data_IF_390871395796
#
_entry.id   IF_390871395796
#
_cell.length_a   1.000
_cell.length_b   1.000
_cell.length_c   1.000
_cell.angle_alpha   90.00
_cell.angle_beta   90.00
_cell.angle_gamma   90.00
#
_symmetry.space_group_name_H-M   'P 1'
#
loop_
_entity.id
_entity.type
_entity.pdbx_description
1 polymer ?
#
# COMPACT_ATOMS: atom_id res chain seq x y z
N UNK A 1 -2.73 -22.67 -5.04
CA UNK A 1 -1.99 -21.28 -4.55
C UNK A 1 -0.84 -22.22 -4.00
N UNK A 2 -0.05 -21.26 -4.26
CA UNK A 2 1.89 -21.35 -4.14
C UNK A 2 1.87 -21.08 -2.91
N UNK A 3 2.74 -21.68 -1.38
CA UNK A 3 3.26 -20.88 -0.25
C UNK A 3 4.91 -21.16 -0.34
N UNK A 4 4.83 -19.85 -0.33
CA UNK A 4 6.66 -19.24 -0.32
C UNK A 4 7.27 -19.59 0.81
N UNK A 5 8.57 -20.06 1.21
CA UNK A 5 8.79 -20.08 2.52
C UNK A 5 10.20 -19.94 2.70
N UNK A 6 10.55 -19.61 1.95
CA UNK A 6 12.68 -19.12 1.55
C UNK A 6 12.47 -17.58 1.19
N UNK A 7 13.19 -16.77 1.51
CA UNK A 7 13.75 -15.29 1.37
C UNK A 7 13.83 -15.20 -0.04
N UNK A 8 14.93 -16.51 -0.56
CA UNK A 8 15.37 -16.49 -2.20
C UNK A 8 14.43 -16.96 -2.75
N UNK A 9 13.36 -17.74 -2.35
CA UNK A 9 12.32 -18.21 -3.76
C UNK A 9 11.41 -17.05 -3.69
N UNK A 10 11.02 -16.06 -2.66
CA UNK A 10 10.24 -14.81 -2.48
C UNK A 10 11.03 -14.49 -3.64
N UNK A 11 12.28 -13.59 -3.04
CA UNK A 11 13.11 -12.82 -4.50
C UNK A 11 13.21 -13.15 -6.21
N UNK A 12 13.68 -14.13 -6.16
CA UNK A 12 13.26 -14.86 -7.10
C UNK A 12 12.40 -15.03 -7.90
N UNK A 13 10.58 -15.39 -7.84
CA UNK A 13 9.38 -15.06 -7.72
C UNK A 13 8.94 -14.21 -7.78
N UNK A 14 9.22 -13.17 -6.89
CA UNK A 14 8.49 -12.22 -6.49
C UNK A 14 8.95 -10.52 -7.05
N UNK A 15 10.38 -10.42 -6.96
CA UNK A 15 11.18 -9.88 -7.48
C UNK A 15 11.47 -10.23 -9.23
N UNK A 16 12.43 -10.63 -9.36
CA UNK A 16 13.26 -11.14 -10.25
C UNK A 16 12.16 -11.57 -11.40
N UNK A 17 11.36 -12.41 -11.72
CA UNK A 17 10.20 -13.03 -12.35
C UNK A 17 9.18 -12.18 -11.80
N UNK A 18 8.56 -11.09 -11.47
CA UNK A 18 7.61 -10.38 -11.27
C UNK A 18 6.34 -10.18 -12.29
N UNK A 19 7.19 -10.15 -13.40
CA UNK A 19 6.38 -9.97 -14.97
C UNK A 19 5.46 -11.01 -14.70
N UNK A 20 6.00 -12.59 -14.48
CA UNK A 20 5.10 -13.71 -14.81
C UNK A 20 4.28 -14.36 -14.10
N UNK A 21 4.47 -13.74 -12.75
CA UNK A 21 3.97 -14.15 -11.65
C UNK A 21 3.09 -12.97 -10.67
N UNK A 22 2.57 -12.07 -10.39
CA UNK A 22 3.10 -10.66 -9.97
C UNK A 22 1.62 -10.14 -10.53
N UNK A 23 0.87 -10.51 -11.87
CA UNK A 23 -0.12 -9.47 -12.53
C UNK A 23 -0.92 -10.48 -11.81
N UNK A 24 -2.33 -9.20 -12.03
CA UNK A 24 -3.27 -9.76 -10.79
C UNK A 24 -4.64 -9.90 -12.07
N UNK A 25 -5.05 -11.44 -11.40
CA UNK A 25 -6.33 -12.01 -12.43
C UNK A 25 -7.10 -10.84 -11.70
N UNK A 26 -8.34 -11.23 -13.30
CA UNK A 26 -9.75 -10.41 -13.15
C UNK A 26 -10.34 -11.19 -11.59
N UNK A 27 -11.30 -10.26 -10.86
CA UNK A 27 -12.02 -10.50 -10.25
C UNK A 27 -13.43 -9.89 -9.84
N UNK A 28 -14.73 -10.53 -9.97
CA UNK A 28 -15.92 -9.94 -10.38
C UNK A 28 -16.03 -8.96 -9.13
N UNK A 29 -15.73 -9.47 -7.56
CA UNK A 29 -15.70 -8.98 -5.99
C UNK A 29 -15.23 -7.30 -6.83
N UNK A 30 -13.74 -7.55 -7.27
CA UNK A 30 -13.34 -5.95 -7.28
C UNK A 30 -14.20 -5.44 -8.17
N UNK A 31 -14.82 -5.55 -9.54
CA UNK A 31 -15.65 -4.88 -10.29
C UNK A 31 -17.12 -4.57 -9.53
N UNK A 32 -17.73 -5.51 -8.65
CA UNK A 32 -18.78 -5.25 -7.88
C UNK A 32 -18.53 -3.99 -6.89
N UNK A 33 -17.37 -4.06 -6.81
CA UNK A 33 -16.96 -3.06 -5.76
C UNK A 33 -16.72 -1.53 -6.39
N UNK A 34 -16.84 -1.27 -7.52
CA UNK A 34 -16.22 -0.41 -8.60
C UNK A 34 -14.61 0.04 -8.57
N UNK A 35 -13.89 -0.96 -8.05
CA UNK A 35 -12.57 -0.67 -7.75
C UNK A 35 -11.31 -1.49 -8.83
N UNK A 36 -11.91 -1.78 -10.12
CA UNK A 36 -11.10 -2.65 -11.22
C UNK A 36 -10.12 -1.08 -11.71
N UNK A 37 -10.60 -0.34 -11.75
CA UNK A 37 -9.34 0.74 -12.10
C UNK A 37 -7.82 1.39 -11.28
N UNK A 38 -8.42 0.61 -9.90
CA UNK A 38 -7.17 1.08 -8.92
C UNK A 38 -5.80 0.37 -9.17
N UNK A 39 -4.61 0.99 -8.84
CA UNK A 39 -3.55 0.31 -9.48
C UNK A 39 -3.01 -1.23 -8.63
N UNK A 40 -4.19 -1.58 -7.52
CA UNK A 40 -3.74 -2.66 -6.96
C UNK A 40 -4.60 -4.13 -7.52
N UNK A 41 -5.16 -3.39 -7.97
CA UNK A 41 -6.41 -4.34 -8.73
C UNK A 41 -5.94 -4.87 -10.56
N UNK A 42 -5.62 -3.74 -11.22
CA UNK A 42 -5.07 -3.61 -12.73
C UNK A 42 -4.32 -4.59 -13.21
N UNK A 43 -4.46 -5.60 -14.09
CA UNK A 43 -3.22 -6.82 -14.55
C UNK A 43 -2.24 -5.76 -15.06
N UNK A 44 -1.24 -6.38 -15.34
CA UNK A 44 0.10 -5.50 -16.19
C UNK A 44 0.05 -5.32 -17.61
N UNK A 45 0.04 -3.71 -17.38
CA UNK A 45 -0.36 -3.80 -18.93
C UNK A 45 -0.25 -1.83 -18.97
N UNK A 46 -0.18 -1.78 -20.22
CA UNK A 46 -0.05 -0.03 -20.12
C UNK A 46 -1.45 0.96 -19.18
N UNK A 47 -2.21 0.15 -18.86
CA UNK A 47 -3.62 0.84 -17.95
C UNK A 47 -2.63 1.26 -16.01
N UNK A 48 -2.24 -0.31 -16.04
CA UNK A 48 -1.03 -0.44 -14.49
C UNK A 48 -0.15 0.33 -14.67
N UNK A 49 0.30 0.58 -16.07
CA UNK A 49 1.69 1.59 -15.95
C UNK A 49 1.67 2.63 -15.82
N UNK A 50 0.16 3.19 -16.29
CA UNK A 50 0.02 4.78 -16.54
C UNK A 50 -0.54 5.09 -14.59
N UNK A 51 -1.43 4.03 -14.31
CA UNK A 51 -1.87 4.51 -12.92
C UNK A 51 -0.47 4.76 -11.52
N UNK A 52 0.43 3.40 -11.69
CA UNK A 52 1.59 3.46 -11.16
C UNK A 52 2.35 4.52 -11.35
N UNK A 53 2.36 5.14 -12.13
CA UNK A 53 3.32 6.84 -12.54
C UNK A 53 2.27 7.97 -11.96
N UNK A 54 0.95 7.76 -11.98
CA UNK A 54 0.71 8.76 -11.16
C UNK A 54 0.72 8.82 -9.28
N UNK A 55 0.31 7.10 -9.04
CA UNK A 55 0.14 6.82 -7.79
C UNK A 55 1.90 7.28 -7.36
N UNK A 56 3.11 6.81 -7.78
CA UNK A 56 4.26 7.23 -7.89
C UNK A 56 5.17 8.85 -7.58
N UNK A 57 4.50 9.46 -7.98
CA UNK A 57 4.17 10.94 -8.21
C UNK A 57 4.27 11.74 -6.36
N UNK A 58 3.32 11.11 -5.63
CA UNK A 58 2.57 11.24 -3.92
C UNK A 58 3.81 10.79 -3.47
N UNK A 59 4.03 9.08 -3.86
CA UNK A 59 4.91 8.43 -2.85
C UNK A 59 6.38 8.49 -2.92
N UNK A 60 7.26 9.62 -4.15
CA UNK A 60 8.51 9.47 -4.30
C UNK A 60 8.94 9.98 -2.86
N UNK A 61 10.25 9.62 -2.65
CA UNK A 61 10.82 10.71 -1.90
C UNK A 61 10.59 12.40 -1.95
N UNK A 62 10.93 12.55 -3.13
CA UNK A 62 10.69 14.09 -3.08
C UNK A 62 9.28 14.61 -3.01
N UNK A 63 8.47 13.87 -2.72
CA UNK A 63 7.02 13.91 -2.06
C UNK A 63 7.20 14.43 -0.68
N UNK A 64 8.03 13.81 0.37
CA UNK A 64 8.13 13.07 1.34
C UNK A 64 8.10 14.59 2.34
N UNK A 65 8.62 15.74 1.83
CA UNK A 65 8.82 16.94 2.71
C UNK A 65 7.09 17.37 2.84
N UNK A 66 6.38 17.40 1.37
CA UNK A 66 4.80 17.77 1.76
C UNK A 66 4.22 17.20 3.13
N UNK A 67 4.42 15.96 3.39
CA UNK A 67 3.65 15.20 4.30
C UNK A 67 4.06 15.97 5.65
N UNK A 68 5.56 15.96 5.96
CA UNK A 68 5.95 15.86 7.09
C UNK A 68 5.42 16.87 8.51
N UNK A 69 4.68 18.13 7.86
CA UNK A 69 4.25 19.06 8.82
C UNK A 69 2.49 18.43 9.46
N UNK A 70 2.32 17.41 8.39
CA UNK A 70 0.62 16.81 8.65
C UNK A 70 1.44 15.41 9.13
N UNK A 71 2.33 14.79 9.01
CA UNK A 71 2.40 13.51 9.95
C UNK A 71 2.83 14.05 10.96
N UNK A 72 3.42 15.30 11.62
CA UNK A 72 4.56 15.79 12.96
C UNK A 72 2.53 15.91 13.62
N UNK A 73 1.77 16.90 13.42
CA UNK A 73 0.84 16.88 14.16
C UNK A 73 -0.13 16.00 14.21
N UNK A 74 -0.47 15.13 13.30
CA UNK A 74 -1.03 13.74 13.81
C UNK A 74 -0.05 13.03 14.89
N UNK A 75 1.29 12.66 14.43
CA UNK A 75 1.97 12.11 15.86
C UNK A 75 1.68 13.05 16.98
N UNK A 76 1.84 13.94 17.14
CA UNK A 76 1.71 14.39 18.67
C UNK A 76 0.23 14.45 19.09
N UNK A 77 -1.23 14.61 18.24
CA UNK A 77 -2.29 14.28 18.41
C UNK A 77 -2.50 12.83 19.26
N UNK A 78 -2.19 11.75 18.95
CA UNK A 78 -1.75 10.18 18.99
C UNK A 78 -1.14 10.73 20.40
N UNK A 79 0.13 10.93 20.58
CA UNK A 79 0.88 11.03 21.43
C UNK A 79 0.47 11.63 22.89
N UNK A 80 -0.64 12.82 22.82
CA UNK A 80 -1.24 13.30 23.74
C UNK A 80 -2.14 12.43 24.23
N UNK A 81 -3.31 11.73 23.34
CA UNK A 81 -4.08 11.00 23.43
C UNK A 81 -3.58 9.23 24.46
N UNK A 82 -2.38 8.72 23.81
CA UNK A 82 -1.91 7.89 24.65
C UNK A 82 -1.29 7.92 25.81
N UNK A 83 -0.68 9.65 26.06
CA UNK A 83 -0.56 9.97 27.59
C UNK A 83 -1.72 9.87 28.70
N UNK A 84 -2.44 10.53 28.12
CA UNK A 84 -4.42 10.57 28.31
C UNK A 84 -4.63 9.04 29.47
N UNK A 85 -4.77 8.17 28.11
CA UNK A 85 -4.92 6.74 28.30
C UNK A 85 -3.91 5.24 27.86
N UNK A 86 -3.15 5.34 28.50
CA UNK A 86 -2.20 4.48 28.00
C UNK A 86 -2.73 2.78 27.82
N UNK A 87 -3.74 2.25 28.28
CA UNK A 87 -4.67 1.29 28.82
C UNK A 87 -5.16 1.36 27.40
N UNK A 88 -5.92 1.62 26.63
CA UNK A 88 -6.53 1.59 26.13
C UNK A 88 -5.73 1.91 24.19
N UNK A 89 -5.01 1.33 23.91
CA UNK A 89 -3.94 1.94 23.29
C UNK A 89 -4.03 1.67 21.42
N UNK A 90 -4.39 0.43 22.21
CA UNK A 90 -5.56 0.08 20.01
C UNK A 90 -6.41 1.20 19.62
N UNK A 91 -7.06 1.71 20.78
CA UNK A 91 -8.49 2.57 20.50
C UNK A 91 -7.99 4.29 20.02
N UNK A 92 -6.90 4.34 20.35
CA UNK A 92 -5.80 5.66 19.97
C UNK A 92 -5.72 5.88 18.01
N UNK A 93 -5.25 4.21 17.65
CA UNK A 93 -5.12 4.70 16.05
C UNK A 93 -6.26 4.60 15.04
N UNK A 94 -7.47 4.73 15.89
CA UNK A 94 -8.32 4.83 15.20
C UNK A 94 -9.37 5.80 14.32
N UNK A 95 -8.39 7.12 14.74
CA UNK A 95 -9.05 8.22 14.66
C UNK A 95 -8.61 8.66 12.68
#
# INVERSE_FOLDING_TARGET
VVVLNTLEDAIELLEKRSANYSSRPTNPVIDLMGFQDVVMTLPYGDAWRKQRRLLERGLKKDAMPLYRHVQAEKVHLLLEQLLDDPVNFSEHFTT
#
